data_IF_763179258598
#
_entry.id   IF_763179258598
#
_cell.length_a   1.000
_cell.length_b   1.000
_cell.length_c   1.000
_cell.angle_alpha   90.00
_cell.angle_beta   90.00
_cell.angle_gamma   90.00
#
_symmetry.space_group_name_H-M   'P 1'
#
loop_
_entity.id
_entity.type
_entity.pdbx_description
1 polymer ?
#
# COMPACT_ATOMS: atom_id res chain seq x y z
N UNK A 1 -9.29 -32.42 101.44
CA UNK A 1 -9.00 -33.54 100.13
C UNK A 1 -9.89 -32.94 99.21
N UNK A 2 -9.29 -33.18 98.07
CA UNK A 2 -10.19 -32.92 96.49
C UNK A 2 -10.88 -33.86 96.12
N UNK A 3 -11.76 -33.93 95.77
CA UNK A 3 -13.14 -34.60 95.18
C UNK A 3 -12.40 -35.43 94.08
N UNK A 4 -12.77 -36.75 93.67
CA UNK A 4 -12.33 -36.85 92.38
C UNK A 4 -13.01 -36.89 90.94
N UNK A 5 -12.57 -36.17 89.88
CA UNK A 5 -12.98 -35.67 88.73
C UNK A 5 -14.59 -37.02 88.58
N UNK A 6 -15.58 -36.58 88.36
CA UNK A 6 -16.62 -36.85 88.15
C UNK A 6 -16.66 -38.05 86.69
N UNK A 7 -16.31 -39.48 86.30
CA UNK A 7 -15.96 -40.10 85.24
C UNK A 7 -17.28 -40.22 84.63
N UNK A 8 -17.52 -39.44 83.53
CA UNK A 8 -18.52 -39.23 82.37
C UNK A 8 -19.08 -40.98 82.25
N UNK A 9 -20.88 -41.26 82.23
CA UNK A 9 -21.24 -42.32 82.02
C UNK A 9 -20.74 -42.79 80.50
N UNK A 10 -20.57 -44.22 80.24
CA UNK A 10 -20.11 -44.59 79.16
C UNK A 10 -20.97 -44.69 77.78
N UNK A 11 -22.25 -44.28 77.97
CA UNK A 11 -23.35 -43.99 77.34
C UNK A 11 -22.55 -42.74 76.63
N UNK A 12 -22.50 -41.56 77.06
CA UNK A 12 -21.81 -40.55 76.56
C UNK A 12 -20.57 -40.45 75.86
N UNK A 13 -19.90 -41.28 75.96
CA UNK A 13 -18.54 -41.67 75.49
C UNK A 13 -19.02 -42.09 74.05
N UNK A 14 -19.49 -43.18 74.20
CA UNK A 14 -20.39 -44.16 73.00
C UNK A 14 -21.05 -43.42 71.79
N UNK A 15 -21.74 -42.05 72.36
CA UNK A 15 -22.63 -41.14 71.85
C UNK A 15 -21.80 -40.13 70.88
N UNK A 16 -20.34 -39.75 71.85
CA UNK A 16 -19.79 -38.76 70.83
C UNK A 16 -18.61 -39.36 70.07
N UNK A 17 -18.20 -40.74 70.35
CA UNK A 17 -17.31 -41.43 69.39
C UNK A 17 -18.21 -41.63 68.10
N UNK A 18 -19.19 -42.01 67.86
CA UNK A 18 -20.27 -41.66 67.11
C UNK A 18 -20.53 -40.44 66.19
N UNK A 19 -20.66 -39.52 66.82
CA UNK A 19 -20.97 -38.12 66.41
C UNK A 19 -19.67 -37.90 65.88
N UNK A 20 -18.27 -38.02 66.53
CA UNK A 20 -17.25 -38.28 66.01
C UNK A 20 -16.75 -38.74 64.55
N UNK A 21 -17.17 -39.88 64.70
CA UNK A 21 -17.22 -40.98 63.46
C UNK A 21 -17.73 -40.48 62.52
N UNK A 22 -18.90 -39.95 62.50
CA UNK A 22 -20.49 -39.46 61.64
C UNK A 22 -19.66 -37.93 60.75
N UNK A 23 -19.18 -37.25 61.52
CA UNK A 23 -17.92 -36.07 61.24
C UNK A 23 -17.36 -36.33 60.38
N UNK A 24 -16.46 -36.91 61.16
CA UNK A 24 -15.33 -37.05 59.92
C UNK A 24 -15.60 -37.75 58.57
N UNK A 25 -16.80 -38.79 58.53
CA UNK A 25 -16.94 -39.44 57.52
C UNK A 25 -17.57 -38.27 57.09
N UNK A 26 -18.58 -37.30 57.08
CA UNK A 26 -18.86 -36.25 56.40
C UNK A 26 -17.60 -35.74 55.58
N UNK A 27 -16.92 -35.15 56.91
CA UNK A 27 -15.47 -34.47 55.85
C UNK A 27 -15.04 -34.90 54.76
N UNK A 28 -14.80 -36.07 55.55
CA UNK A 28 -14.32 -37.16 54.57
C UNK A 28 -14.85 -37.20 52.82
N UNK A 29 -16.30 -37.35 52.97
CA UNK A 29 -16.71 -37.22 51.67
C UNK A 29 -16.97 -36.28 51.17
N UNK A 30 -17.13 -34.69 51.64
CA UNK A 30 -17.01 -33.52 51.32
C UNK A 30 -16.00 -32.83 50.69
N UNK A 31 -14.80 -33.59 51.32
CA UNK A 31 -13.33 -33.35 50.59
C UNK A 31 -13.19 -34.47 49.46
N UNK A 32 -13.54 -35.47 49.46
CA UNK A 32 -13.60 -36.36 48.34
C UNK A 32 -14.09 -35.68 46.97
N UNK A 33 -15.77 -35.28 47.49
CA UNK A 33 -16.79 -34.63 46.48
C UNK A 33 -16.27 -33.17 45.91
N UNK A 34 -14.99 -32.09 46.67
CA UNK A 34 -14.33 -31.31 46.63
C UNK A 34 -13.28 -31.66 45.43
N UNK A 35 -12.66 -32.79 46.04
CA UNK A 35 -11.76 -32.84 44.65
C UNK A 35 -12.23 -33.39 43.22
N UNK A 36 -13.07 -34.39 43.49
CA UNK A 36 -13.46 -35.02 42.07
C UNK A 36 -14.54 -33.90 41.68
N UNK A 37 -14.81 -32.71 42.09
CA UNK A 37 -14.79 -31.55 41.07
C UNK A 37 -13.99 -30.72 40.34
N UNK A 38 -13.12 -30.83 41.60
CA UNK A 38 -11.62 -30.02 41.22
C UNK A 38 -11.19 -30.65 40.12
N UNK A 39 -10.94 -31.94 39.83
CA UNK A 39 -10.32 -32.59 38.78
C UNK A 39 -10.91 -32.65 38.06
N UNK A 40 -12.23 -32.97 37.67
CA UNK A 40 -13.19 -32.82 36.94
C UNK A 40 -12.66 -31.63 36.07
N UNK A 41 -12.57 -30.76 36.72
CA UNK A 41 -12.50 -29.44 36.13
C UNK A 41 -11.27 -29.20 35.91
N UNK A 42 -10.25 -29.74 36.23
CA UNK A 42 -9.27 -29.55 35.61
C UNK A 42 -8.80 -30.58 34.46
N UNK A 43 -9.42 -31.46 34.22
CA UNK A 43 -9.56 -32.28 33.10
C UNK A 43 -10.22 -31.55 32.22
N UNK A 44 -11.02 -30.90 32.14
CA UNK A 44 -11.73 -30.01 31.71
C UNK A 44 -10.59 -28.77 30.52
N UNK A 45 -10.27 -27.96 31.44
CA UNK A 45 -9.30 -26.88 31.44
C UNK A 45 -8.11 -27.36 30.62
N UNK A 46 -7.40 -28.46 30.95
CA UNK A 46 -6.02 -29.01 30.64
C UNK A 46 -6.21 -29.87 29.37
N UNK A 47 -7.32 -30.87 28.97
CA UNK A 47 -7.51 -31.79 28.44
C UNK A 47 -8.56 -31.03 26.86
N UNK A 48 -9.86 -30.95 27.32
CA UNK A 48 -10.89 -30.45 26.48
C UNK A 48 -10.92 -29.26 26.03
N UNK A 49 -10.20 -27.86 26.30
CA UNK A 49 -10.42 -26.67 25.90
C UNK A 49 -8.51 -26.56 26.41
N UNK A 50 -7.37 -27.59 26.33
CA UNK A 50 -5.71 -27.17 25.80
C UNK A 50 -5.89 -26.39 24.74
N UNK A 51 -6.17 -26.59 23.75
CA UNK A 51 -5.96 -26.02 22.51
C UNK A 51 -6.88 -24.75 22.08
N UNK A 52 -7.59 -24.45 22.53
CA UNK A 52 -8.11 -23.39 22.83
C UNK A 52 -7.77 -22.16 23.80
N UNK A 53 -7.58 -22.61 24.86
CA UNK A 53 -7.13 -21.73 25.93
C UNK A 53 -5.30 -21.59 25.37
N UNK A 54 -4.55 -22.55 25.09
CA UNK A 54 -3.36 -22.69 24.24
C UNK A 54 -3.35 -21.74 23.22
N UNK A 55 -4.46 -21.42 22.45
CA UNK A 55 -4.35 -20.30 21.00
C UNK A 55 -4.71 -19.14 21.80
N UNK A 56 -5.45 -18.94 22.55
CA UNK A 56 -5.58 -17.59 23.69
C UNK A 56 -4.77 -17.02 23.92
N UNK A 57 -3.73 -17.97 24.90
CA UNK A 57 -2.25 -17.76 25.48
C UNK A 57 -1.43 -17.24 24.62
N UNK A 58 -0.94 -17.97 23.45
CA UNK A 58 -0.14 -17.60 22.63
C UNK A 58 -0.61 -16.36 22.02
N UNK A 59 -1.81 -16.02 21.49
CA UNK A 59 -2.32 -14.66 21.20
C UNK A 59 -2.07 -13.41 22.09
N UNK A 60 -2.33 -13.76 23.46
CA UNK A 60 -2.12 -12.66 23.98
C UNK A 60 -0.40 -12.53 24.90
N UNK A 61 0.22 -13.47 24.44
CA UNK A 61 1.57 -13.58 24.93
C UNK A 61 2.71 -13.41 23.59
N UNK A 62 2.41 -12.88 22.45
CA UNK A 62 2.37 -12.80 21.11
C UNK A 62 2.69 -11.45 20.58
N UNK A 63 3.46 -10.60 20.61
CA UNK A 63 3.38 -9.12 19.70
C UNK A 63 3.79 -9.76 18.23
N UNK A 64 2.81 -9.30 17.05
CA UNK A 64 3.07 -9.66 15.48
C UNK A 64 3.63 -8.15 14.91
N UNK A 65 4.56 -8.25 14.66
CA UNK A 65 4.90 -6.49 14.11
C UNK A 65 5.16 -7.19 12.49
N UNK A 66 4.20 -6.90 11.37
CA UNK A 66 4.58 -6.60 9.87
C UNK A 66 5.78 -5.65 9.23
N UNK A 67 6.56 -6.30 8.42
CA UNK A 67 7.72 -5.96 8.18
C UNK A 67 7.29 -5.75 6.29
N UNK A 68 6.96 -4.38 5.95
CA UNK A 68 6.54 -4.43 5.20
C UNK A 68 7.78 -4.73 3.76
N UNK A 69 7.17 -5.58 2.86
CA UNK A 69 7.81 -5.41 1.32
C UNK A 69 8.70 -4.04 0.45
N UNK A 70 9.55 -3.96 0.16
CA UNK A 70 9.57 -2.88 -0.84
C UNK A 70 9.58 -3.02 -1.83
N UNK A 71 8.69 -2.50 -2.30
CA UNK A 71 8.18 -2.54 -3.87
C UNK A 71 8.76 -2.60 -5.02
N UNK A 72 9.09 -3.58 -5.76
CA UNK A 72 10.12 -3.55 -6.76
C UNK A 72 10.03 -2.42 -8.26
N UNK A 73 11.03 -2.42 -8.57
CA UNK A 73 12.15 -0.99 -9.01
C UNK A 73 11.49 -1.22 -10.54
N UNK A 74 10.88 0.12 -11.33
CA UNK A 74 10.78 0.03 -12.41
C UNK A 74 12.12 0.29 -13.38
N UNK A 75 12.57 0.13 -14.33
CA UNK A 75 13.59 0.41 -15.10
C UNK A 75 13.33 0.66 -16.44
N UNK A 76 13.86 1.38 -17.19
CA UNK A 76 14.24 1.82 -18.72
C UNK A 76 14.47 0.66 -19.14
N UNK A 77 14.89 0.30 -20.85
CA UNK A 77 15.00 -0.19 -21.29
C UNK A 77 17.11 -0.56 -21.04
N UNK A 78 17.24 0.88 -20.77
CA UNK A 78 18.89 0.93 -20.17
C UNK A 78 19.49 0.34 -18.69
N UNK A 79 18.25 0.12 -18.09
CA UNK A 79 18.63 0.22 -16.86
C UNK A 79 18.63 1.55 -15.71
N UNK A 80 18.05 2.56 -16.49
CA UNK A 80 17.70 3.78 -15.75
C UNK A 80 16.50 3.47 -14.88
N UNK A 81 16.47 3.86 -13.41
CA UNK A 81 15.29 3.98 -12.63
C UNK A 81 14.61 5.08 -13.04
N UNK A 82 13.23 4.32 -13.38
CA UNK A 82 12.38 5.12 -13.83
C UNK A 82 11.20 5.07 -12.34
N UNK A 83 11.25 4.46 -11.80
CA UNK A 83 10.50 3.96 -9.98
C UNK A 83 11.41 3.34 -9.64
N UNK A 84 11.35 3.82 -7.57
CA UNK A 84 12.09 2.99 -7.17
C UNK A 84 11.05 3.21 -5.45
N UNK A 85 11.00 2.37 -4.95
CA UNK A 85 11.04 2.41 -3.33
C UNK A 85 11.70 2.80 -2.41
N UNK A 86 11.87 4.26 -1.69
CA UNK A 86 12.48 4.23 -0.54
C UNK A 86 12.21 4.42 0.33
N UNK A 87 12.95 3.89 1.83
CA UNK A 87 13.18 4.07 2.94
C UNK A 87 12.17 4.79 3.71
N UNK A 88 10.61 5.35 4.68
CA UNK A 88 10.36 6.58 4.90
C UNK A 88 9.90 5.87 6.51
N UNK A 89 9.38 6.66 6.76
CA UNK A 89 8.82 6.34 8.21
C UNK A 89 7.32 7.24 8.61
N UNK A 90 6.79 6.22 8.94
CA UNK A 90 5.51 7.04 9.94
C UNK A 90 5.56 7.81 11.09
N UNK A 91 5.38 9.38 11.28
CA UNK A 91 5.45 9.71 12.60
C UNK A 91 4.10 9.75 13.31
N UNK A 92 4.49 8.50 14.74
CA UNK A 92 3.28 8.54 15.11
C UNK A 92 2.84 8.99 16.54
N UNK A 93 1.94 8.99 17.42
CA UNK A 93 1.77 9.18 18.56
C UNK A 93 0.62 8.19 19.61
N UNK A 94 1.55 8.35 20.32
CA UNK A 94 0.07 7.18 21.47
C UNK A 94 -0.34 8.30 22.50
N UNK A 95 -1.11 9.08 22.46
CA UNK A 95 -2.27 9.30 23.50
C UNK A 95 -2.35 8.87 25.13
N UNK A 96 -2.02 7.68 25.06
CA UNK A 96 -2.25 7.10 26.32
C UNK A 96 -0.85 6.96 27.05
N UNK A 97 -0.18 6.99 26.48
CA UNK A 97 1.51 7.05 27.26
C UNK A 97 1.88 8.77 27.27
N UNK A 98 1.65 9.50 26.30
CA UNK A 98 1.91 10.70 26.41
C UNK A 98 1.53 11.01 27.57
N UNK A 99 -0.17 10.96 28.05
CA UNK A 99 -0.50 11.25 28.90
C UNK A 99 -0.44 10.96 30.36
N UNK A 100 0.07 9.44 30.34
CA UNK A 100 0.26 8.50 31.50
C UNK A 100 1.56 8.89 31.60
N UNK A 101 2.71 9.40 30.81
CA UNK A 101 3.91 10.28 31.69
C UNK A 101 3.55 11.38 31.54
N UNK A 102 2.41 12.25 31.99
CA UNK A 102 2.21 13.51 32.07
C UNK A 102 3.05 14.91 31.09
N UNK A 103 3.51 13.99 30.08
CA UNK A 103 4.22 15.09 28.72
C UNK A 103 3.45 16.12 28.43
N UNK A 104 4.19 17.28 27.99
CA UNK A 104 3.85 18.49 27.84
C UNK A 104 3.57 18.23 26.55
N UNK A 105 1.83 18.32 26.23
CA UNK A 105 1.24 17.94 24.68
C UNK A 105 1.64 19.19 23.35
N UNK A 106 1.79 20.45 24.55
CA UNK A 106 1.89 21.75 23.95
C UNK A 106 3.06 21.72 23.23
N UNK A 107 4.16 21.51 23.79
CA UNK A 107 5.37 21.08 23.57
C UNK A 107 5.83 20.07 22.12
N UNK A 108 4.88 19.07 22.46
CA UNK A 108 4.84 18.10 21.39
C UNK A 108 4.45 18.58 20.34
N UNK A 109 2.68 19.07 20.34
CA UNK A 109 2.06 19.53 19.19
C UNK A 109 3.14 20.75 17.87
N UNK A 110 3.34 21.76 19.19
CA UNK A 110 4.40 22.66 18.19
C UNK A 110 5.58 22.28 17.93
N UNK A 111 6.52 21.33 18.50
CA UNK A 111 8.05 21.13 18.11
C UNK A 111 7.24 20.09 16.66
N UNK A 112 6.47 18.91 16.95
CA UNK A 112 6.57 18.08 15.63
C UNK A 112 5.85 19.04 14.32
N UNK A 113 4.64 20.27 14.90
CA UNK A 113 4.37 20.98 14.10
C UNK A 113 4.92 21.85 12.66
N UNK A 114 6.18 22.22 14.02
CA UNK A 114 7.04 22.84 13.09
C UNK A 114 8.10 21.86 12.30
N UNK A 115 8.41 20.76 12.71
CA UNK A 115 9.63 19.78 11.82
C UNK A 115 8.89 18.98 10.96
N UNK A 116 7.25 18.97 10.94
CA UNK A 116 6.49 18.12 10.24
C UNK A 116 5.82 19.10 8.84
N UNK A 117 5.37 20.40 9.43
CA UNK A 117 5.09 21.43 8.43
C UNK A 117 3.09 20.81 8.89
N UNK A 118 2.83 20.39 9.79
CA UNK A 118 1.64 19.93 10.03
C UNK A 118 1.31 21.07 11.36
N UNK A 119 -0.24 21.60 11.20
CA UNK A 119 -1.19 22.10 12.02
C UNK A 119 -0.97 21.74 13.19
N UNK A 120 -0.02 22.50 14.25
CA UNK A 120 -0.25 21.41 15.88
C UNK A 120 -1.62 21.27 16.57
N UNK A 121 -3.01 22.08 15.93
CA UNK A 121 -3.75 22.03 16.27
C UNK A 121 -4.67 21.15 16.25
N UNK A 122 -4.21 20.05 14.92
CA UNK A 122 -4.99 18.67 14.71
C UNK A 122 -4.04 17.67 15.42
N UNK A 123 -2.63 17.88 15.66
CA UNK A 123 -2.15 16.81 16.84
C UNK A 123 -2.37 17.08 18.10
N UNK A 124 -2.92 17.98 19.02
CA UNK A 124 -3.33 18.43 19.73
C UNK A 124 -4.65 17.35 20.18
N UNK A 125 -5.22 17.72 18.78
CA UNK A 125 -6.96 16.90 18.87
C UNK A 125 -6.94 15.33 18.93
N UNK A 126 -5.77 15.01 18.06
CA UNK A 126 -5.62 13.50 17.80
C UNK A 126 -4.78 12.76 19.64
N UNK A 127 -4.23 14.05 20.40
CA UNK A 127 -3.86 13.70 21.65
C UNK A 127 -4.92 13.61 22.63
N UNK A 128 -6.16 14.46 22.38
CA UNK A 128 -7.50 14.67 23.28
C UNK A 128 -7.86 12.72 23.48
N UNK A 129 -7.47 12.15 22.24
CA UNK A 129 -8.33 10.78 22.32
C UNK A 129 -7.51 9.83 23.83
N UNK A 130 -7.17 9.85 24.34
CA UNK A 130 -6.00 9.25 25.47
C UNK A 130 -6.50 7.90 26.03
N UNK A 131 -7.65 7.10 25.29
CA UNK A 131 -7.21 5.71 25.34
C UNK A 131 -6.70 5.02 24.13
N UNK A 132 -6.78 6.13 23.39
CA UNK A 132 -5.98 5.25 22.06
C UNK A 132 -4.53 5.26 22.31
N UNK A 133 -3.69 4.33 21.88
CA UNK A 133 -2.69 4.07 21.69
C UNK A 133 -1.55 4.05 20.43
N UNK A 134 -2.46 4.57 19.33
CA UNK A 134 -1.88 4.82 17.85
C UNK A 134 -2.65 5.71 17.34
N UNK A 135 -2.24 7.32 16.96
CA UNK A 135 -2.20 7.89 15.92
C UNK A 135 -1.73 8.04 15.24
N UNK A 136 -1.34 8.54 13.64
CA UNK A 136 -0.57 8.89 12.67
C UNK A 136 -0.42 10.09 12.37
N UNK A 137 0.40 11.07 12.72
CA UNK A 137 0.80 12.94 12.80
C UNK A 137 0.68 12.87 11.31
N UNK A 138 2.28 11.68 10.77
CA UNK A 138 2.41 12.04 9.04
C UNK A 138 2.96 10.92 8.56
N UNK A 139 2.50 10.07 7.45
CA UNK A 139 2.89 9.42 6.85
C UNK A 139 4.24 9.55 6.09
N UNK A 140 4.66 8.70 5.83
CA UNK A 140 6.06 8.90 4.77
C UNK A 140 6.69 9.65 5.07
N UNK A 141 7.19 9.93 5.73
CA UNK A 141 8.23 11.33 6.44
C UNK A 141 9.48 10.97 5.85
N UNK A 142 10.03 11.80 5.13
CA UNK A 142 11.69 11.26 4.39
C UNK A 142 12.58 11.26 5.77
N UNK A 143 13.50 10.44 5.30
CA UNK A 143 14.56 10.23 5.97
C UNK A 143 15.17 11.51 7.08
N UNK A 144 15.78 12.07 6.09
CA UNK A 144 16.04 13.45 7.15
C UNK A 144 15.33 14.29 8.39
N UNK A 145 14.03 14.11 7.84
CA UNK A 145 13.12 14.80 8.44
C UNK A 145 13.00 14.22 9.96
N UNK A 146 12.56 12.52 9.46
CA UNK A 146 12.52 11.55 10.29
C UNK A 146 13.76 11.63 11.68
N UNK A 147 15.25 11.74 10.90
CA UNK A 147 15.96 12.10 11.90
C UNK A 147 15.72 13.07 13.04
N UNK A 148 15.28 14.53 12.79
CA UNK A 148 15.13 15.60 13.15
C UNK A 148 13.56 15.69 13.75
N UNK A 149 12.96 14.25 13.80
CA UNK A 149 11.81 14.04 15.02
C UNK A 149 12.39 13.24 16.24
N UNK A 150 13.44 12.01 15.78
CA UNK A 150 14.41 11.95 16.93
C UNK A 150 15.23 12.46 17.58
N UNK A 151 15.71 13.47 17.02
CA UNK A 151 16.70 14.44 17.89
C UNK A 151 15.65 14.93 18.76
N UNK A 152 14.26 15.89 18.25
CA UNK A 152 13.79 16.58 19.08
C UNK A 152 12.62 15.55 20.49
N UNK A 153 12.43 14.24 20.25
CA UNK A 153 12.20 13.33 20.90
C UNK A 153 13.22 13.43 21.64
N UNK A 154 14.51 12.77 21.79
CA UNK A 154 15.62 12.34 22.27
C UNK A 154 16.09 14.04 23.06
N UNK A 155 16.05 15.19 22.51
CA UNK A 155 16.44 16.21 23.04
C UNK A 155 15.14 16.98 24.49
N UNK A 156 13.89 16.26 24.22
CA UNK A 156 13.08 16.75 24.92
C UNK A 156 12.60 15.64 25.94
N UNK A 157 12.88 14.19 26.09
CA UNK A 157 12.61 13.45 26.54
C UNK A 157 11.18 13.02 26.57
N UNK A 158 10.71 12.66 25.25
CA UNK A 158 9.56 12.76 24.70
C UNK A 158 9.02 11.34 24.99
N UNK A 159 8.45 10.91 26.03
CA UNK A 159 7.09 9.17 25.42
C UNK A 159 6.15 9.29 24.84
N UNK A 160 6.00 8.32 24.13
CA UNK A 160 4.49 8.60 23.41
C UNK A 160 4.89 9.09 22.03
N UNK A 161 5.62 9.44 21.46
CA UNK A 161 5.94 9.27 20.33
C UNK A 161 6.86 8.69 19.93
N UNK A 162 6.74 8.07 18.66
CA UNK A 162 7.62 7.01 17.84
C UNK A 162 7.47 6.93 16.04
N UNK A 163 8.93 6.50 15.56
CA UNK A 163 8.59 6.39 14.46
C UNK A 163 8.07 5.15 13.92
N UNK A 164 7.15 4.62 12.98
CA UNK A 164 7.33 3.45 12.06
C UNK A 164 7.71 3.25 11.16
N UNK A 165 8.47 1.94 10.22
CA UNK A 165 9.62 2.20 9.10
C UNK A 165 8.13 1.58 8.45
N UNK A 166 7.96 2.22 7.24
CA UNK A 166 7.42 1.99 6.00
C UNK A 166 8.04 2.19 4.64
N UNK A 167 7.80 2.55 3.58
CA UNK A 167 8.31 2.67 2.35
C UNK A 167 7.42 3.94 1.40
N UNK A 168 8.35 4.58 0.77
CA UNK A 168 7.75 5.83 -0.38
C UNK A 168 8.30 5.40 -1.41
N UNK A 169 7.35 5.58 -2.64
CA UNK A 169 7.27 5.39 -3.99
C UNK A 169 8.18 6.43 -4.53
N UNK A 170 8.76 6.75 -5.30
CA UNK A 170 9.93 7.78 -5.30
C UNK A 170 9.83 7.72 -7.19
N UNK A 171 9.78 8.49 -7.90
CA UNK A 171 9.34 8.75 -9.23
C UNK A 171 11.12 9.67 -9.89
N UNK A 172 12.26 9.30 -9.65
CA UNK A 172 13.85 10.66 -9.93
C UNK A 172 13.00 11.32 -10.92
N UNK A 173 12.24 10.89 -11.94
CA UNK A 173 12.16 12.07 -13.40
C UNK A 173 10.56 12.87 -13.01
N UNK A 174 9.99 13.07 -11.76
CA UNK A 174 8.90 13.23 -11.56
C UNK A 174 7.89 13.19 -12.44
N UNK A 175 7.30 14.26 -13.73
CA UNK A 175 6.15 13.61 -14.68
C UNK A 175 6.68 12.76 -16.02
N UNK A 176 8.18 12.61 -15.86
CA UNK A 176 8.58 12.02 -16.83
C UNK A 176 7.33 10.11 -17.20
N UNK A 177 6.97 10.34 -18.61
CA UNK A 177 6.31 9.14 -18.88
C UNK A 177 5.36 8.64 -17.84
N UNK A 178 4.77 9.64 -17.01
CA UNK A 178 3.99 9.66 -15.95
C UNK A 178 1.85 8.98 -16.45
N UNK A 179 1.83 9.17 -17.41
CA UNK A 179 0.60 8.05 -17.98
C UNK A 179 1.08 6.84 -18.07
N UNK A 180 2.59 6.65 -18.93
CA UNK A 180 2.28 5.32 -18.73
C UNK A 180 3.45 4.38 -17.41
N UNK A 181 3.69 5.13 -16.65
CA UNK A 181 4.59 4.65 -15.20
C UNK A 181 3.44 4.26 -14.24
N UNK A 182 2.08 5.21 -14.35
CA UNK A 182 1.33 5.40 -13.17
C UNK A 182 1.90 5.83 -11.66
N UNK A 183 0.93 5.60 -10.82
CA UNK A 183 1.60 5.77 -9.43
C UNK A 183 0.74 4.87 -8.13
N UNK A 184 0.94 4.94 -7.10
CA UNK A 184 0.80 4.17 -5.90
C UNK A 184 -0.40 5.20 -5.24
N UNK A 185 -1.17 4.90 -4.79
CA UNK A 185 -1.65 5.25 -3.54
C UNK A 185 -1.99 4.16 -2.50
N UNK A 186 -3.07 4.67 -1.14
CA UNK A 186 -2.94 3.78 -0.18
C UNK A 186 -3.37 2.15 -0.74
N UNK A 187 -4.07 1.77 -1.27
CA UNK A 187 -4.49 0.83 -1.80
C UNK A 187 -3.68 -0.52 -2.71
N UNK A 188 -2.35 0.47 -3.07
CA UNK A 188 -1.71 -0.55 -4.14
C UNK A 188 -1.23 0.90 -5.28
N UNK A 189 -1.42 -0.06 -6.37
CA UNK A 189 -0.61 0.63 -7.76
C UNK A 189 -2.08 1.18 -8.69
N UNK A 190 -2.34 2.21 -8.78
CA UNK A 190 -3.25 3.30 -9.10
C UNK A 190 -3.98 3.20 -10.26
N UNK A 191 -2.40 3.17 -11.58
CA UNK A 191 -2.98 3.65 -12.50
C UNK A 191 -1.78 3.32 -13.57
N UNK A 192 -1.39 2.84 -14.83
CA UNK A 192 0.00 2.68 -15.92
C UNK A 192 0.31 1.65 -15.28
N UNK A 193 1.94 1.26 -15.39
CA UNK A 193 2.37 0.05 -15.17
C UNK A 193 1.98 -0.33 -13.68
N UNK A 194 1.83 0.46 -12.88
CA UNK A 194 2.21 0.66 -11.52
C UNK A 194 0.65 -0.34 -11.09
N UNK A 195 -0.19 -0.04 -12.31
CA UNK A 195 -1.53 -0.79 -11.36
C UNK A 195 -2.10 -1.88 -12.45
N UNK A 196 -0.97 -2.17 -13.68
CA UNK A 196 -1.35 -3.31 -14.37
C UNK A 196 -0.08 -4.47 -13.66
N UNK A 197 1.08 -4.37 -13.14
CA UNK A 197 1.67 -4.92 -12.19
C UNK A 197 1.55 -4.98 -10.85
N UNK A 198 0.84 -4.57 -10.41
CA UNK A 198 0.86 -4.46 -9.17
C UNK A 198 0.87 -5.92 -8.37
N UNK A 199 0.74 -6.51 -8.31
CA UNK A 199 1.00 -8.24 -7.72
C UNK A 199 2.44 -8.44 -7.34
N UNK A 200 2.88 -8.70 -9.17
CA UNK A 200 4.18 -8.92 -9.23
C UNK A 200 5.49 -7.70 -8.57
N UNK A 201 4.83 -6.13 -8.55
CA UNK A 201 5.31 -5.23 -8.01
C UNK A 201 5.40 -5.19 -6.27
N UNK A 202 4.30 -5.67 -5.52
CA UNK A 202 3.74 -5.15 -3.95
C UNK A 202 5.17 -6.33 -3.61
N UNK A 203 5.28 -7.61 -4.02
CA UNK A 203 5.52 -8.44 -2.92
C UNK A 203 5.37 -9.09 -1.59
N UNK A 204 5.31 -9.85 -1.22
CA UNK A 204 4.90 -10.52 0.20
C UNK A 204 5.49 -9.82 1.76
N UNK A 205 4.77 -9.83 2.32
CA UNK A 205 5.10 -8.33 3.96
C UNK A 205 5.58 -9.83 4.55
N UNK A 206 6.51 -9.43 5.24
CA UNK A 206 7.40 -10.40 6.30
C UNK A 206 6.33 -10.06 7.61
N UNK A 207 6.66 -11.11 8.58
CA UNK A 207 6.22 -10.93 9.79
C UNK A 207 7.03 -10.96 11.29
N UNK A 208 7.39 -10.19 12.42
CA UNK A 208 8.43 -10.74 13.45
C UNK A 208 7.29 -10.94 14.40
N UNK A 209 7.51 -12.28 15.09
CA UNK A 209 6.25 -12.65 16.11
C UNK A 209 7.65 -12.57 17.11
N UNK A 210 7.07 -11.81 18.32
CA UNK A 210 7.80 -11.81 19.64
C UNK A 210 7.13 -11.86 20.70
N UNK A 211 7.91 -12.83 21.67
CA UNK A 211 7.22 -12.55 23.25
C UNK A 211 6.71 -10.89 23.80
N UNK A 212 5.60 -10.76 24.21
CA UNK A 212 5.15 -9.77 24.98
C UNK A 212 5.00 -9.71 26.11
N UNK A 213 5.33 -8.99 27.32
CA UNK A 213 4.83 -8.62 28.69
C UNK A 213 3.62 -8.55 28.86
N UNK A 214 3.25 -8.43 29.98
CA UNK A 214 1.93 -8.38 30.52
C UNK A 214 1.19 -6.98 30.22
N UNK A 215 2.47 -5.82 30.17
CA UNK A 215 1.69 -4.54 30.01
C UNK A 215 1.82 -4.28 28.09
N UNK A 216 2.23 -5.50 27.35
CA UNK A 216 2.13 -5.18 25.87
C UNK A 216 3.61 -5.03 25.27
N UNK A 217 4.53 -4.81 26.08
CA UNK A 217 6.11 -4.22 25.53
C UNK A 217 6.32 -5.69 25.18
N UNK A 218 7.72 -6.03 24.22
CA UNK A 218 8.25 -6.86 23.44
C UNK A 218 9.04 -7.42 24.33
N UNK A 219 9.63 -8.49 24.39
CA UNK A 219 10.50 -9.46 25.29
C UNK A 219 11.52 -9.65 25.12
N UNK A 220 12.52 -8.43 24.63
CA UNK A 220 13.53 -8.96 23.73
C UNK A 220 14.12 -10.37 24.21
N UNK A 221 14.90 -11.12 23.63
CA UNK A 221 15.57 -12.32 24.14
C UNK A 221 14.70 -13.86 24.29
N UNK A 222 13.48 -13.83 24.70
CA UNK A 222 12.74 -15.19 25.06
C UNK A 222 12.31 -15.58 23.78
N UNK A 223 11.44 -15.23 22.71
CA UNK A 223 10.95 -15.75 21.10
C UNK A 223 11.06 -15.14 20.30
N UNK A 224 11.34 -15.02 19.54
CA UNK A 224 11.48 -14.42 18.14
C UNK A 224 11.61 -15.50 16.97
N UNK A 225 10.48 -15.28 16.37
CA UNK A 225 10.51 -16.10 14.50
C UNK A 225 10.10 -15.14 13.96
N UNK A 226 11.23 -15.51 13.10
CA UNK A 226 10.86 -13.88 11.65
C UNK A 226 10.53 -15.10 10.19
N UNK A 227 9.42 -14.43 9.66
CA UNK A 227 9.52 -14.92 8.27
C UNK A 227 9.69 -13.32 7.43
N UNK A 228 10.61 -13.82 6.65
CA UNK A 228 11.19 -12.76 5.82
C UNK A 228 10.40 -12.07 4.99
N UNK A 229 10.35 -10.55 4.74
CA UNK A 229 9.57 -10.31 3.40
C UNK A 229 10.40 -10.47 2.21
N UNK A 230 9.15 -10.88 1.11
CA UNK A 230 9.50 -11.41 0.02
C UNK A 230 9.15 -10.01 -0.66
N UNK A 231 10.41 -8.95 -1.41
CA UNK A 231 10.33 -7.79 -1.90
C UNK A 231 9.65 -7.90 -3.50
N UNK A 232 8.84 -6.89 -3.70
CA UNK A 232 8.28 -7.37 -5.30
C UNK A 232 9.21 -7.14 -6.37
N UNK A 233 8.85 -8.03 -7.47
CA UNK A 233 10.17 -7.93 -8.40
C UNK A 233 10.38 -6.71 -9.20
N UNK A 234 11.45 -6.82 -9.75
CA UNK A 234 11.65 -5.58 -10.75
C UNK A 234 10.70 -5.75 -12.39
N UNK A 235 10.31 -4.40 -12.81
CA UNK A 235 9.96 -4.24 -13.72
C UNK A 235 10.76 -4.14 -15.16
N UNK A 236 11.39 -4.66 -15.94
CA UNK A 236 12.53 -3.60 -17.17
C UNK A 236 11.47 -3.38 -18.04
N UNK A 237 11.36 -2.38 -18.42
CA UNK A 237 10.34 -2.06 -20.01
C UNK A 237 11.00 -1.71 -20.79
N UNK A 238 10.43 -1.18 -22.49
CA UNK A 238 10.95 -0.90 -23.58
C UNK A 238 11.05 0.31 -23.66
N UNK A 239 10.64 1.37 -22.53
CA UNK A 239 10.83 2.90 -22.74
C UNK A 239 12.57 3.18 -22.66
N UNK A 240 12.40 4.18 -23.48
CA UNK A 240 13.89 4.93 -23.15
C UNK A 240 13.79 6.31 -22.99
N UNK A 241 13.99 6.58 -21.69
CA UNK A 241 14.28 8.14 -20.97
C UNK A 241 14.82 9.14 -21.87
N UNK A 242 15.34 8.83 -22.41
CA UNK A 242 16.13 9.88 -23.62
C UNK A 242 15.04 10.15 -24.53
N UNK A 243 14.52 8.85 -25.56
CA UNK A 243 13.67 9.23 -26.55
C UNK A 243 12.53 9.92 -26.03
N UNK A 244 11.63 9.49 -24.69
CA UNK A 244 10.97 9.74 -23.79
C UNK A 244 11.21 11.00 -23.55
N UNK A 245 11.99 11.72 -23.05
CA UNK A 245 11.63 13.38 -22.80
C UNK A 245 12.17 14.30 -24.11
N UNK A 246 12.55 13.66 -25.21
CA UNK A 246 12.43 14.78 -26.15
C UNK A 246 10.89 14.25 -27.37
N UNK A 247 10.31 13.69 -26.60
CA UNK A 247 8.93 13.02 -27.36
C UNK A 247 7.91 14.25 -26.52
N UNK A 248 8.27 14.32 -25.06
CA UNK A 248 7.33 15.32 -24.15
C UNK A 248 7.64 16.34 -24.12
N UNK A 249 8.93 16.96 -24.55
CA UNK A 249 9.59 18.75 -24.80
C UNK A 249 8.59 18.41 -26.03
N UNK A 250 8.81 17.63 -27.45
CA UNK A 250 8.76 18.18 -28.76
C UNK A 250 6.67 18.53 -28.31
N UNK A 251 6.29 17.83 -27.89
CA UNK A 251 4.43 17.93 -27.71
C UNK A 251 4.24 18.98 -26.58
N UNK A 252 5.35 19.57 -25.78
CA UNK A 252 4.79 20.61 -25.17
C UNK A 252 5.11 22.24 -26.02
N UNK A 253 6.22 21.90 -26.78
CA UNK A 253 6.57 23.01 -27.65
C UNK A 253 5.93 23.08 -29.09
N UNK A 254 5.01 21.76 -29.33
CA UNK A 254 3.71 22.29 -30.22
C UNK A 254 2.80 22.44 -29.67
N UNK A 255 2.25 22.32 -28.52
CA UNK A 255 1.24 22.51 -27.60
C UNK A 255 1.33 24.22 -27.61
N UNK A 256 2.58 24.32 -26.86
CA UNK A 256 2.54 26.27 -26.46
C UNK A 256 2.61 26.90 -28.14
N UNK A 257 3.14 26.11 -28.90
CA UNK A 257 2.89 26.47 -30.26
C UNK A 257 1.79 27.18 -30.79
N UNK A 258 0.96 26.19 -30.80
CA UNK A 258 -0.12 26.14 -31.64
C UNK A 258 -1.54 25.97 -30.84
N UNK A 259 -1.58 25.71 -29.24
CA UNK A 259 -2.50 26.52 -28.17
C UNK A 259 -3.59 25.28 -29.05
N UNK A 260 -3.60 24.08 -28.90
CA UNK A 260 -4.59 22.97 -29.46
C UNK A 260 -6.25 23.33 -28.34
N UNK A 261 -5.44 23.00 -26.77
CA UNK A 261 -6.03 23.26 -25.60
C UNK A 261 -6.94 21.92 -25.15
N UNK A 262 -7.16 21.28 -25.79
CA UNK A 262 -7.37 19.56 -25.61
C UNK A 262 -6.03 19.07 -25.17
N UNK A 263 -5.01 19.36 -25.59
CA UNK A 263 -3.42 18.61 -25.35
C UNK A 263 -3.27 17.38 -26.47
N UNK A 264 -1.85 17.37 -26.31
CA UNK A 264 -1.42 16.20 -27.64
C UNK A 264 -1.29 15.13 -27.16
N UNK A 265 -0.89 13.80 -28.00
CA UNK A 265 -0.17 12.60 -27.47
C UNK A 265 0.87 12.36 -28.81
N UNK A 266 1.66 11.45 -28.39
CA UNK A 266 2.86 10.78 -29.16
C UNK A 266 3.17 9.65 -28.58
N UNK A 267 3.96 8.50 -29.57
CA UNK A 267 3.95 7.31 -29.52
C UNK A 267 5.30 7.27 -30.37
N UNK A 268 6.57 6.80 -29.51
CA UNK A 268 7.89 6.22 -30.72
C UNK A 268 7.76 4.81 -30.80
N UNK A 269 7.96 4.47 -31.36
CA UNK A 269 7.28 2.13 -31.67
C UNK A 269 9.05 2.12 -32.17
N UNK A 270 9.75 1.02 -31.72
CA UNK A 270 10.91 0.40 -32.66
C UNK A 270 10.28 -0.71 -33.50
N UNK A 271 10.47 0.03 -35.15
CA UNK A 271 9.54 -0.96 -35.92
C UNK A 271 10.08 -2.12 -36.52
N UNK A 272 11.64 -2.60 -35.33
CA UNK A 272 11.78 -4.24 -35.21
C UNK A 272 11.07 -4.79 -34.28
N UNK A 273 11.45 -4.69 -33.58
CA UNK A 273 10.70 -5.35 -31.97
C UNK A 273 9.66 -5.23 -32.00
N UNK A 274 8.82 -3.43 -32.33
CA UNK A 274 7.51 -3.86 -31.52
C UNK A 274 7.33 -2.61 -30.69
N UNK A 275 8.43 -2.44 -29.98
CA UNK A 275 8.55 -2.45 -28.60
C UNK A 275 8.42 -0.52 -28.29
N UNK A 276 7.63 -0.13 -27.45
CA UNK A 276 7.13 1.12 -27.20
C UNK A 276 8.79 1.68 -26.50
N UNK A 277 9.09 2.99 -27.24
CA UNK A 277 10.37 3.55 -26.98
C UNK A 277 9.83 4.71 -26.28
N UNK A 278 8.90 5.60 -26.12
CA UNK A 278 8.26 6.37 -25.46
C UNK A 278 6.72 6.84 -26.18
N UNK A 279 5.95 6.81 -24.85
CA UNK A 279 4.85 7.09 -24.88
C UNK A 279 3.81 8.29 -23.96
N UNK A 280 3.76 9.61 -24.34
CA UNK A 280 3.31 10.55 -24.00
C UNK A 280 2.16 11.19 -24.23
N UNK A 281 1.65 11.88 -23.13
CA UNK A 281 0.00 12.74 -23.54
C UNK A 281 0.37 14.09 -22.31
N UNK A 282 -0.47 15.15 -23.06
CA UNK A 282 -0.52 16.53 -22.59
C UNK A 282 -1.67 16.36 -21.78
N UNK A 283 -2.07 17.28 -21.22
CA UNK A 283 -1.15 17.74 -20.08
C UNK A 283 -0.50 16.61 -19.31
N UNK A 284 0.53 16.76 -18.81
CA UNK A 284 1.15 15.80 -17.64
C UNK A 284 0.58 16.19 -16.33
N UNK A 285 1.55 15.45 -15.18
CA UNK A 285 1.05 15.15 -13.94
C UNK A 285 2.22 14.93 -13.34
N UNK A 286 3.25 15.75 -12.00
CA UNK A 286 3.68 14.60 -11.02
C UNK A 286 3.58 14.00 -10.44
N UNK A 287 4.73 12.90 -10.80
CA UNK A 287 4.32 11.63 -9.79
C UNK A 287 4.59 11.50 -8.60
N UNK A 288 5.25 12.32 -7.93
CA UNK A 288 5.71 12.31 -6.31
C UNK A 288 4.64 13.55 -5.58
N UNK A 289 3.54 14.17 -6.32
CA UNK A 289 2.56 15.00 -6.16
C UNK A 289 1.98 14.32 -4.57
N UNK A 290 2.28 14.84 -3.11
CA UNK A 290 1.87 14.93 -1.99
C UNK A 290 0.18 15.07 -1.78
N UNK A 291 -0.28 15.31 -2.90
CA UNK A 291 -1.65 15.21 -2.47
C UNK A 291 -2.19 13.78 -2.50
N UNK A 292 -2.61 13.73 -1.59
CA UNK A 292 -4.01 12.78 -1.30
C UNK A 292 -5.05 12.96 -2.49
N UNK A 293 -5.02 12.52 -3.43
CA UNK A 293 -5.63 12.81 -4.58
C UNK A 293 -7.34 12.39 -4.22
N UNK A 294 -7.78 13.58 -4.05
CA UNK A 294 -8.94 13.44 -3.49
C UNK A 294 -9.67 11.57 -4.15
N UNK A 295 -10.52 11.16 -3.41
CA UNK A 295 -10.76 9.94 -3.83
C UNK A 295 -12.13 10.21 -4.95
N UNK A 296 -12.90 11.47 -4.48
CA UNK A 296 -14.25 12.07 -5.82
C UNK A 296 -13.30 12.81 -6.20
N UNK A 297 -12.00 13.35 -6.80
CA UNK A 297 -11.94 14.00 -7.68
C UNK A 297 -12.41 13.67 -9.18
N UNK A 298 -13.76 13.90 -9.30
CA UNK A 298 -14.43 13.58 -10.88
C UNK A 298 -14.10 14.58 -11.86
N UNK A 299 -14.06 13.28 -12.83
CA UNK A 299 -14.05 14.27 -14.00
C UNK A 299 -12.28 14.81 -14.81
N UNK A 300 -12.30 15.57 -13.70
CA UNK A 300 -10.79 16.66 -13.98
C UNK A 300 -9.42 16.21 -13.97
N UNK A 301 -9.86 15.38 -12.92
CA UNK A 301 -8.12 14.49 -12.23
C UNK A 301 -8.43 12.99 -13.10
N UNK A 302 -9.63 12.50 -13.38
CA UNK A 302 -9.63 11.52 -14.41
C UNK A 302 -9.01 11.85 -15.94
N UNK A 303 -9.54 13.15 -16.08
CA UNK A 303 -8.77 13.93 -18.01
C UNK A 303 -7.46 13.80 -17.75
N UNK A 304 -6.76 14.28 -16.29
CA UNK A 304 -5.77 14.15 -16.22
C UNK A 304 -4.49 13.03 -16.35
N UNK A 305 -5.23 12.25 -15.41
CA UNK A 305 -4.21 10.86 -15.62
C UNK A 305 -4.48 9.73 -16.55
N UNK A 306 -5.79 10.23 -17.05
CA UNK A 306 -5.99 9.14 -18.41
C UNK A 306 -5.18 9.23 -19.45
N UNK A 307 -4.19 8.12 -20.02
CA UNK A 307 -3.65 8.04 -21.03
C UNK A 307 -4.50 8.02 -22.33
N UNK A 308 -4.25 9.19 -22.78
CA UNK A 308 -4.94 9.61 -24.34
C UNK A 308 -4.60 8.90 -25.53
N UNK A 309 -3.12 8.66 -25.38
CA UNK A 309 -2.86 8.03 -26.56
C UNK A 309 -3.45 6.49 -26.90
N UNK A 310 -3.73 5.89 -25.73
CA UNK A 310 -5.02 4.66 -25.81
C UNK A 310 -5.87 4.38 -25.27
N UNK A 311 -6.28 5.69 -24.88
CA UNK A 311 -7.95 5.60 -24.54
C UNK A 311 -8.89 6.95 -25.58
N UNK A 312 -8.31 7.69 -26.24
CA UNK A 312 -8.76 8.21 -26.86
C UNK A 312 -9.47 8.33 -28.67
N UNK A 313 -10.26 8.03 -29.36
CA UNK A 313 -10.13 7.84 -30.12
C UNK A 313 -10.25 9.68 -30.86
N UNK A 314 -9.60 8.94 -32.28
CA UNK A 314 -9.39 10.58 -33.15
C UNK A 314 -9.82 9.90 -34.53
N UNK A 315 -9.88 11.20 -35.44
CA UNK A 315 -10.38 10.57 -37.24
C UNK A 315 -8.54 10.58 -37.77
N UNK A 316 -8.52 9.74 -38.09
CA UNK A 316 -7.33 9.51 -38.53
C UNK A 316 -6.60 10.04 -39.71
N UNK A 317 -8.05 10.33 -40.54
CA UNK A 317 -7.65 11.12 -41.98
C UNK A 317 -7.24 10.32 -42.89
N UNK A 318 -6.20 10.77 -43.76
CA UNK A 318 -5.28 10.05 -44.98
C UNK A 318 -3.97 9.24 -43.98
N UNK A 319 -3.44 9.44 -42.71
CA UNK A 319 -2.67 8.35 -41.91
C UNK A 319 -3.47 6.64 -42.32
N UNK A 320 -4.40 6.97 -42.17
CA UNK A 320 -5.80 5.47 -42.50
C UNK A 320 -5.16 4.70 -44.00
N UNK A 321 -4.59 5.74 -44.90
CA UNK A 321 -4.42 5.19 -46.14
C UNK A 321 -3.12 4.10 -46.26
N UNK A 322 -2.57 4.13 -45.41
CA UNK A 322 -1.19 2.96 -44.97
C UNK A 322 -2.00 1.61 -44.98
N UNK A 323 -3.10 1.58 -43.75
CA UNK A 323 -3.67 0.20 -43.44
C UNK A 323 -4.26 -0.23 -44.78
N UNK A 324 -4.96 1.00 -45.71
CA UNK A 324 -5.81 0.54 -46.27
C UNK A 324 -5.15 -0.53 -47.30
N UNK A 325 -3.59 0.71 -48.17
CA UNK A 325 -2.99 -0.43 -48.92
C UNK A 325 -2.42 -1.67 -48.19
N UNK A 326 -2.01 -1.59 -46.93
CA UNK A 326 -1.71 -2.82 -46.79
C UNK A 326 -2.16 -4.23 -46.51
N UNK A 327 -3.75 -3.63 -46.28
CA UNK A 327 -4.86 -5.05 -46.55
C UNK A 327 -4.75 -4.98 -47.96
N UNK A 328 -5.13 -4.13 -48.50
CA UNK A 328 -5.26 -4.31 -50.20
C UNK A 328 -3.84 -5.36 -50.85
N UNK A 329 -2.62 -4.90 -50.53
CA UNK A 329 -1.47 -5.80 -50.79
C UNK A 329 -1.99 -7.24 -50.06
N UNK A 330 -2.01 -7.46 -48.69
CA UNK A 330 -2.26 -8.74 -48.14
C UNK A 330 -3.45 -9.75 -48.65
N UNK A 331 -4.57 -9.16 -49.23
CA UNK A 331 -5.36 -9.83 -49.90
C UNK A 331 -5.37 -9.89 -51.39
N UNK A 332 -4.08 -9.80 -51.81
CA UNK A 332 -3.56 -9.50 -53.07
C UNK A 332 -4.59 -8.95 -54.19
N UNK A 333 -5.04 -7.84 -53.75
CA UNK A 333 -6.10 -6.73 -54.58
C UNK A 333 -5.52 -5.80 -55.45
N UNK A 334 -4.05 -5.59 -55.21
CA UNK A 334 -3.49 -4.34 -55.40
C UNK A 334 -1.63 -5.45 -55.67
N UNK A 335 -0.85 -5.02 -56.17
CA UNK A 335 0.68 -5.40 -56.49
C UNK A 335 1.14 -3.76 -56.42
N UNK A 336 2.62 -4.21 -55.97
CA UNK A 336 3.61 -3.03 -55.61
C UNK A 336 3.87 -2.11 -57.41
N UNK A 337 3.30 -3.22 -58.18
CA UNK A 337 3.42 -3.17 -59.63
C UNK A 337 2.40 -2.18 -60.72
N UNK A 338 1.04 -2.35 -59.87
CA UNK A 338 0.03 -1.67 -60.37
C UNK A 338 0.17 -0.05 -60.38
N UNK A 339 0.19 0.45 -61.60
CA UNK A 339 -0.63 1.75 -61.93
C UNK A 339 -1.98 2.29 -61.65
N UNK A 340 -2.18 3.92 -61.38
CA UNK A 340 -3.56 4.20 -61.17
C UNK A 340 -3.88 5.41 -61.72
N UNK A 341 -5.03 5.74 -61.93
CA UNK A 341 -4.67 6.80 -63.11
C UNK A 341 -5.89 7.79 -61.87
N UNK A 342 -5.52 8.84 -61.43
CA UNK A 342 -6.86 10.05 -60.73
C UNK A 342 -6.64 10.97 -61.78
N UNK A 343 -8.04 11.30 -62.19
CA UNK A 343 -8.66 11.99 -62.98
C UNK A 343 -9.08 13.48 -62.21
N UNK A 344 -8.67 13.44 -60.62
CA UNK A 344 -9.27 14.51 -60.09
C UNK A 344 -10.53 14.15 -58.94
N UNK A 345 -10.91 13.08 -59.08
CA UNK A 345 -12.35 12.57 -58.77
C UNK A 345 -12.28 11.27 -59.03
N UNK A 346 -13.17 10.58 -58.09
CA UNK A 346 -13.96 9.03 -58.40
C UNK A 346 -15.21 9.06 -57.67
N UNK A 347 -16.62 8.31 -58.39
CA UNK A 347 -17.73 8.40 -58.23
C UNK A 347 -18.05 6.71 -57.42
N UNK A 348 -18.33 6.70 -56.40
CA UNK A 348 -18.77 5.49 -55.82
C UNK A 348 -20.46 5.69 -55.04
N UNK A 349 -21.10 4.67 -55.97
CA UNK A 349 -22.41 4.30 -55.44
C UNK A 349 -23.30 6.27 -55.74
N UNK A 350 -22.63 6.51 -56.74
CA UNK A 350 -23.11 7.79 -57.05
C UNK A 350 -22.86 8.77 -56.41
N UNK A 351 -21.97 8.61 -55.10
CA UNK A 351 -21.16 10.28 -54.82
C UNK A 351 -20.42 10.37 -55.10
N UNK A 352 -19.43 11.33 -55.50
CA UNK A 352 -18.37 11.79 -56.03
C UNK A 352 -17.63 12.86 -55.10
N UNK A 353 -16.55 11.99 -55.30
CA UNK A 353 -15.58 12.07 -54.25
C UNK A 353 -14.46 12.72 -54.61
N UNK A 354 -14.14 13.76 -54.26
CA UNK A 354 -12.56 14.72 -55.12
C UNK A 354 -11.45 15.14 -54.65
N UNK A 355 -10.54 14.91 -55.71
CA UNK A 355 -9.18 14.38 -54.79
C UNK A 355 -8.54 16.03 -54.29
N UNK A 356 -8.07 15.75 -53.44
CA UNK A 356 -7.37 16.63 -53.10
C UNK A 356 -6.67 17.85 -54.36
N UNK A 357 -5.98 17.43 -55.47
CA UNK A 357 -5.91 18.28 -56.29
C UNK A 357 -6.96 18.19 -57.51
N UNK A 358 -8.06 18.69 -57.46
CA UNK A 358 -8.90 18.95 -58.27
C UNK A 358 -8.63 18.78 -60.14
N UNK A 359 -9.65 18.86 -61.04
CA UNK A 359 -8.89 18.28 -62.09
C UNK A 359 -8.13 19.17 -62.56
N UNK A 360 -7.44 18.60 -63.53
CA UNK A 360 -6.85 17.11 -63.89
C UNK A 360 -6.68 16.06 -63.26
N UNK A 361 -6.18 16.52 -61.64
CA UNK A 361 -5.85 15.37 -60.93
C UNK A 361 -4.36 15.18 -60.95
N UNK A 362 -4.19 14.14 -60.57
CA UNK A 362 -2.57 13.97 -60.13
C UNK A 362 -2.05 13.29 -61.56
N UNK A 363 -2.95 12.76 -62.80
CA UNK A 363 -3.00 11.78 -63.92
C UNK A 363 -2.38 10.05 -63.32
N UNK A 364 -1.82 9.94 -64.38
CA UNK A 364 -0.76 8.59 -63.79
C UNK A 364 -0.02 8.78 -63.07
N UNK A 365 -0.22 7.50 -62.09
CA UNK A 365 0.67 7.14 -60.91
C UNK A 365 0.98 5.58 -60.87
N UNK A 366 2.29 5.42 -60.27
CA UNK A 366 2.83 4.29 -59.72
C UNK A 366 3.29 3.72 -58.42
#
# INVERSE_FOLDING_TARGET
MPTPPKRKPDSARRANRIIQQRTLLLLALLGIGTFLLLFAQLYKLQIKQHDELKTLAVRQQTLRTTVEASRGTIYDKNGDILALSSTAENVCVSPLDVAKNEQDQDLIANGLGEILGVDPGGILDDMKDTASQYKVIKKKVEQETADKVRVFISDNGIKGVFLEPTSKRYYPYSSLAAHVIGFVNANGGAYGLEAVYDEELTGEKGMVVSARDANGNALLYQYEQYFDAENGDSLVTTLDKTVQYYLEKGLEELESRYGTGVGATGIVMDVKTGGILAMASLPTYDLNADEELPAAADTLQNMQWRNKAINDTFQPGSTFKILTLAMALEENKVKMSDTFNCPGYVVIEGAKINCSKRAPGHGHQD
#
